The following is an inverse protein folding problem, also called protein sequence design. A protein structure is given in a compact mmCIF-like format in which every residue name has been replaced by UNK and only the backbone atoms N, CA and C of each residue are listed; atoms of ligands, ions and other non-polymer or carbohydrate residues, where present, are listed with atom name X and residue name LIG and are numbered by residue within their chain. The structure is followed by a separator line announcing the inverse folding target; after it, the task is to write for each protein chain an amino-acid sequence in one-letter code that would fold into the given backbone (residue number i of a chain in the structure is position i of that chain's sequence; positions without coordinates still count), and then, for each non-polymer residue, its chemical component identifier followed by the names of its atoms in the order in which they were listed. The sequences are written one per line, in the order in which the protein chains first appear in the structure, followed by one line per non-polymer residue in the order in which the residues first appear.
data_IF_027486774133
#
_entry.id   IF_027486774133
#
_cell.length_a   1.000
_cell.length_b   1.000
_cell.length_c   1.000
_cell.angle_alpha   90.00
_cell.angle_beta   90.00
_cell.angle_gamma   90.00
#
_symmetry.space_group_name_H-M   'P 1'
#
loop_
_entity.id
_entity.type
_entity.pdbx_description
1 polymer ?
#
# COMPACT_ATOMS: atom_id res chain seq x y z
N UNK A 1 9.97 -10.31 -34.26
CA UNK A 1 11.10 -11.06 -33.28
C UNK A 1 10.57 -10.23 -32.20
N UNK A 2 10.73 -11.26 -30.88
CA UNK A 2 10.26 -10.78 -29.49
C UNK A 2 11.25 -9.57 -28.87
N UNK A 3 11.13 -9.02 -27.84
CA UNK A 3 12.21 -8.10 -26.89
C UNK A 3 12.88 -9.19 -25.79
N UNK A 4 11.53 -10.40 -25.12
CA UNK A 4 11.78 -11.30 -24.20
C UNK A 4 10.57 -11.88 -24.31
N UNK A 5 11.46 -13.14 -24.25
CA UNK A 5 10.52 -14.40 -23.83
C UNK A 5 10.50 -15.20 -22.71
N UNK A 6 9.52 -15.58 -21.76
CA UNK A 6 10.09 -16.48 -20.47
C UNK A 6 9.26 -17.66 -21.01
N UNK A 7 9.96 -18.67 -20.52
CA UNK A 7 9.98 -20.19 -20.96
C UNK A 7 9.88 -20.96 -19.83
N UNK A 8 9.02 -22.35 -19.99
CA UNK A 8 9.23 -23.28 -19.08
C UNK A 8 8.45 -22.33 -17.30
N UNK A 9 7.57 -21.70 -17.88
CA UNK A 9 6.60 -21.05 -16.74
C UNK A 9 5.74 -22.14 -16.29
N UNK A 10 5.40 -21.91 -14.58
CA UNK A 10 4.25 -21.96 -14.48
C UNK A 10 2.99 -20.30 -14.47
N UNK A 11 2.02 -20.45 -15.34
CA UNK A 11 1.58 -19.27 -15.36
C UNK A 11 0.54 -18.85 -14.71
N UNK A 12 0.37 -18.30 -13.97
CA UNK A 12 -1.01 -18.27 -12.84
C UNK A 12 -1.68 -16.59 -14.27
N UNK A 13 -2.95 -17.77 -14.37
CA UNK A 13 -4.19 -17.19 -14.53
C UNK A 13 -5.05 -17.19 -13.60
N UNK A 14 -5.03 -16.06 -12.75
CA UNK A 14 -5.74 -15.56 -12.13
C UNK A 14 -7.11 -15.32 -12.28
N UNK A 15 -7.61 -14.98 -13.33
CA UNK A 15 -8.85 -15.00 -13.88
C UNK A 15 -9.44 -15.99 -13.86
N UNK A 16 -9.15 -17.41 -14.33
CA UNK A 16 -9.35 -18.64 -14.07
C UNK A 16 -9.27 -19.82 -13.32
N UNK A 17 -8.74 -18.60 -11.90
CA UNK A 17 -7.68 -20.10 -11.35
C UNK A 17 -7.17 -20.67 -11.43
N UNK A 18 -6.00 -21.07 -12.58
CA UNK A 18 -5.38 -21.97 -12.71
C UNK A 18 -4.04 -21.71 -13.37
N UNK A 19 -3.04 -22.68 -13.25
CA UNK A 19 -1.67 -22.88 -13.68
C UNK A 19 -1.67 -23.12 -15.14
N UNK A 20 -1.29 -22.74 -15.83
CA UNK A 20 -0.84 -22.57 -17.65
C UNK A 20 0.95 -22.77 -17.82
N UNK A 21 1.08 -23.94 -17.86
CA UNK A 21 2.70 -24.45 -18.24
C UNK A 21 2.69 -24.00 -19.79
N UNK A 22 4.21 -23.48 -19.74
CA UNK A 22 4.08 -22.68 -20.76
C UNK A 22 5.02 -21.11 -20.80
N UNK A 23 5.20 -20.63 -22.04
CA UNK A 23 5.89 -19.27 -22.49
C UNK A 23 5.19 -18.04 -22.40
N UNK A 24 5.63 -16.99 -22.39
CA UNK A 24 5.18 -16.09 -22.73
C UNK A 24 5.79 -15.21 -23.55
N UNK A 25 5.58 -14.71 -24.74
CA UNK A 25 6.08 -13.59 -25.40
C UNK A 25 5.93 -12.00 -25.38
N UNK A 26 6.80 -11.23 -25.07
CA UNK A 26 6.82 -9.84 -24.77
C UNK A 26 7.05 -9.20 -26.39
N UNK A 27 6.88 -8.12 -26.42
CA UNK A 27 7.03 -7.28 -27.15
C UNK A 27 6.72 -5.58 -26.64
N UNK A 28 7.13 -4.48 -27.15
CA UNK A 28 6.83 -3.25 -26.77
C UNK A 28 6.13 -2.93 -25.25
N UNK A 29 7.20 -3.76 -24.29
CA UNK A 29 6.21 -3.72 -23.27
C UNK A 29 5.00 -4.10 -22.76
N UNK A 30 4.43 -5.42 -23.87
CA UNK A 30 3.35 -5.75 -23.48
C UNK A 30 3.36 -7.49 -24.33
N UNK A 31 2.60 -8.17 -23.38
CA UNK A 31 2.24 -9.67 -23.62
C UNK A 31 1.67 -9.90 -25.03
N UNK A 32 1.89 -10.28 -25.77
CA UNK A 32 1.60 -10.32 -27.06
C UNK A 32 1.76 -11.90 -27.31
N UNK A 33 2.31 -12.72 -26.56
CA UNK A 33 1.88 -14.16 -26.52
C UNK A 33 2.00 -14.83 -25.07
N UNK A 34 1.06 -16.00 -25.28
CA UNK A 34 1.03 -16.91 -23.72
C UNK A 34 0.66 -18.26 -24.75
N UNK A 35 1.67 -18.97 -23.66
CA UNK A 35 1.07 -20.72 -23.93
C UNK A 35 2.44 -21.34 -25.35
N UNK A 36 2.32 -21.78 -25.91
CA UNK A 36 3.30 -22.19 -26.22
C UNK A 36 3.90 -21.22 -27.39
N UNK A 37 5.51 -20.95 -27.41
CA UNK A 37 5.69 -19.75 -28.06
C UNK A 37 6.96 -19.56 -28.79
N UNK A 38 6.78 -19.84 -30.32
CA UNK A 38 7.88 -20.49 -31.21
C UNK A 38 8.34 -19.07 -31.48
N UNK A 39 8.34 -18.21 -31.53
CA UNK A 39 8.86 -16.54 -32.25
C UNK A 39 9.98 -16.86 -31.93
N UNK A 40 10.97 -15.94 -31.94
CA UNK A 40 12.32 -15.86 -32.13
C UNK A 40 12.28 -14.49 -30.83
N UNK A 41 13.13 -14.27 -30.10
CA UNK A 41 12.99 -13.51 -28.85
C UNK A 41 15.07 -12.21 -28.59
N UNK A 42 14.86 -11.64 -28.43
CA UNK A 42 16.21 -10.87 -28.24
C UNK A 42 16.80 -11.20 -26.56
N UNK A 43 16.17 -11.57 -26.20
CA UNK A 43 16.27 -12.28 -24.88
C UNK A 43 15.25 -13.75 -23.77
N UNK A 44 16.08 -14.17 -23.70
CA UNK A 44 15.05 -15.30 -22.74
C UNK A 44 15.20 -15.33 -21.48
N UNK A 45 14.40 -15.74 -20.83
CA UNK A 45 14.42 -16.03 -19.36
C UNK A 45 13.98 -17.36 -19.23
N UNK A 46 14.77 -18.71 -18.48
CA UNK A 46 14.25 -19.70 -18.63
C UNK A 46 13.19 -19.92 -16.81
N UNK A 47 12.03 -19.77 -16.85
CA UNK A 47 11.13 -19.75 -15.36
C UNK A 47 11.98 -21.10 -14.60
N UNK A 48 12.31 -21.76 -14.79
CA UNK A 48 12.86 -23.08 -14.47
C UNK A 48 11.73 -23.78 -13.85
N UNK A 49 10.48 -23.81 -14.10
CA UNK A 49 9.29 -23.75 -13.64
C UNK A 49 8.64 -23.72 -11.94
N UNK A 50 9.45 -22.17 -12.35
CA UNK A 50 8.84 -21.35 -10.89
C UNK A 50 7.32 -20.36 -11.87
N UNK A 51 6.93 -20.41 -10.01
CA UNK A 51 5.34 -19.19 -10.87
C UNK A 51 5.67 -17.80 -11.67
N UNK A 52 4.92 -17.78 -12.43
CA UNK A 52 4.75 -16.61 -13.46
C UNK A 52 3.60 -16.00 -13.21
N UNK A 53 3.85 -15.09 -12.17
CA UNK A 53 2.10 -13.76 -11.94
C UNK A 53 2.25 -12.53 -12.39
N UNK A 54 1.23 -11.66 -12.65
CA UNK A 54 1.37 -10.48 -13.15
C UNK A 54 1.97 -9.59 -11.74
N UNK A 55 2.71 -8.71 -12.14
CA UNK A 55 3.61 -8.30 -10.83
C UNK A 55 2.32 -7.52 -9.48
N UNK A 56 3.22 -7.68 -8.70
CA UNK A 56 1.79 -7.44 -7.53
C UNK A 56 2.03 -5.35 -7.36
N UNK A 57 0.51 -5.38 -6.75
CA UNK A 57 0.42 -4.32 -6.80
C UNK A 57 -0.32 -3.60 -5.18
N UNK A 58 0.77 -2.42 -4.77
CA UNK A 58 0.69 -2.32 -3.09
C UNK A 58 -0.33 -0.87 -3.41
N UNK A 59 -1.65 -1.77 -3.20
CA UNK A 59 -2.79 0.43 -2.97
C UNK A 59 -2.06 0.87 -1.80
N UNK A 60 -1.14 0.74 -0.68
CA UNK A 60 -1.39 1.10 0.25
C UNK A 60 -0.23 1.92 0.52
N UNK A 61 0.83 2.55 0.35
CA UNK A 61 2.21 2.58 0.83
C UNK A 61 2.32 4.12 1.20
N UNK A 62 3.22 4.64 2.04
CA UNK A 62 3.92 5.87 2.10
C UNK A 62 4.68 6.42 1.06
N UNK A 63 4.75 7.68 1.27
CA UNK A 63 5.82 8.25 -0.07
C UNK A 63 7.07 8.50 -0.01
N UNK A 64 7.70 8.11 -0.82
CA UNK A 64 9.13 7.73 -0.89
C UNK A 64 9.51 9.49 -0.54
N UNK A 65 11.16 9.10 -0.11
CA UNK A 65 11.61 10.84 0.19
C UNK A 65 12.81 10.90 -0.95
N UNK A 66 12.17 11.43 -1.86
CA UNK A 66 12.86 12.02 -3.20
C UNK A 66 14.02 13.21 -2.90
N UNK A 67 13.95 13.28 -1.29
CA UNK A 67 15.64 14.30 -1.02
C UNK A 67 16.61 13.54 -0.47
N UNK A 68 16.39 12.05 -0.27
CA UNK A 68 17.63 10.75 -0.31
C UNK A 68 17.88 10.62 -1.89
N UNK A 69 17.05 10.75 -2.61
CA UNK A 69 17.32 9.93 -4.14
C UNK A 69 17.93 10.84 -5.12
N UNK A 70 18.54 12.03 -4.46
CA UNK A 70 19.83 12.95 -5.14
C UNK A 70 21.26 12.26 -5.24
N UNK A 71 21.20 11.02 -4.83
CA UNK A 71 22.11 9.42 -5.08
C UNK A 71 21.51 8.17 -5.53
N UNK A 72 20.36 8.56 -6.05
CA UNK A 72 19.11 7.38 -6.84
C UNK A 72 19.52 6.19 -5.40
N UNK A 73 19.55 6.46 -4.42
CA UNK A 73 19.23 5.07 -3.19
C UNK A 73 17.54 5.65 -3.07
N UNK A 74 16.99 4.77 -3.25
CA UNK A 74 15.33 4.48 -3.11
C UNK A 74 15.40 3.89 -1.31
N UNK A 75 14.51 4.24 -0.53
CA UNK A 75 14.09 3.22 0.34
C UNK A 75 13.34 2.51 0.44
N UNK A 76 11.62 2.97 0.20
CA UNK A 76 10.40 2.50 -0.13
C UNK A 76 10.20 1.46 -1.23
N UNK A 77 10.35 2.59 -2.12
CA UNK A 77 10.43 1.54 -3.86
C UNK A 77 11.05 0.17 -3.93
N UNK A 78 12.39 0.56 -3.52
CA UNK A 78 13.51 -0.59 -3.68
C UNK A 78 12.82 -1.88 -3.03
N UNK A 79 12.50 -1.60 -1.59
CA UNK A 79 11.48 -2.74 -0.92
C UNK A 79 10.67 -2.83 -1.66
N UNK A 80 9.54 -2.23 -2.51
CA UNK A 80 8.29 -2.83 -3.35
C UNK A 80 8.92 -4.01 -4.34
N UNK A 81 10.26 -3.24 -4.92
CA UNK A 81 10.33 -3.93 -6.02
C UNK A 81 10.74 -5.33 -5.66
N UNK A 82 11.78 -5.38 -4.55
CA UNK A 82 12.52 -6.77 -3.96
C UNK A 82 10.83 -7.41 -3.22
N UNK A 83 9.70 -7.16 -3.32
CA UNK A 83 9.03 -8.45 -2.75
C UNK A 83 8.25 -8.78 -4.26
N UNK A 84 8.42 -8.45 -5.49
CA UNK A 84 8.17 -8.56 -6.25
C UNK A 84 6.57 -7.57 -6.53
N UNK A 85 6.51 -6.06 -6.44
CA UNK A 85 5.63 -5.13 -6.55
C UNK A 85 6.24 -4.59 -7.84
N UNK A 86 5.19 -3.76 -8.65
CA UNK A 86 5.61 -3.56 -9.94
C UNK A 86 4.94 -2.19 -9.88
N UNK A 87 4.22 -2.29 -9.15
CA UNK A 87 3.01 -1.10 -9.10
C UNK A 87 2.37 -0.46 -7.91
N UNK A 88 2.54 0.56 -7.43
CA UNK A 88 2.39 1.05 -5.76
C UNK A 88 1.50 2.34 -5.69
N UNK A 89 0.61 2.69 -4.79
CA UNK A 89 -0.07 3.48 -4.93
C UNK A 89 0.42 4.24 -2.87
N UNK A 90 1.19 6.15 -3.08
CA UNK A 90 1.49 6.00 -2.37
C UNK A 90 0.38 7.81 -2.08
N UNK A 91 0.72 8.23 -0.89
CA UNK A 91 0.17 9.55 -0.49
C UNK A 91 -0.96 9.32 0.55
N UNK A 92 -0.97 8.00 0.77
CA UNK A 92 -2.23 7.33 2.08
C UNK A 92 -2.35 7.95 2.82
N UNK A 93 -3.26 7.85 3.99
CA UNK A 93 -3.27 8.15 5.52
C UNK A 93 -3.09 10.09 5.51
N UNK A 94 -4.02 10.57 4.45
CA UNK A 94 -3.56 12.24 4.33
C UNK A 94 -2.15 12.92 4.41
N UNK A 95 -1.14 11.99 4.27
CA UNK A 95 0.05 12.92 4.04
C UNK A 95 0.94 12.45 2.96
N UNK A 96 1.38 13.60 2.42
CA UNK A 96 2.69 13.65 1.54
C UNK A 96 3.63 14.38 1.92
N UNK A 97 4.94 14.17 0.79
CA UNK A 97 6.40 15.03 1.26
C UNK A 97 6.25 15.69 0.49
N UNK A 98 5.91 15.71 -0.98
CA UNK A 98 5.70 17.12 -1.99
C UNK A 98 4.49 16.94 -2.82
N UNK A 99 4.37 17.90 -3.77
CA UNK A 99 2.95 18.17 -4.56
C UNK A 99 2.76 16.91 -5.67
N UNK A 100 1.96 16.16 -6.03
CA UNK A 100 1.64 15.59 -7.17
C UNK A 100 2.52 16.10 -8.56
N UNK A 101 2.90 17.85 -8.62
CA UNK A 101 3.23 18.10 -9.87
C UNK A 101 5.23 17.76 -9.77
N UNK A 102 5.61 17.97 -8.70
CA UNK A 102 6.66 17.33 -7.99
C UNK A 102 7.10 16.19 -8.30
N UNK A 103 6.39 15.17 -7.31
CA UNK A 103 6.69 13.78 -7.45
C UNK A 103 6.48 13.64 -8.89
N UNK A 104 5.56 13.84 -10.14
CA UNK A 104 5.45 13.46 -10.92
C UNK A 104 6.88 13.54 -12.03
N UNK A 105 7.09 15.00 -12.30
CA UNK A 105 8.07 15.34 -12.66
C UNK A 105 9.84 14.96 -12.44
N UNK A 106 9.68 14.75 -11.04
CA UNK A 106 10.46 13.99 -10.83
C UNK A 106 11.72 12.50 -10.93
N UNK A 107 10.04 11.39 -11.35
CA UNK A 107 9.96 10.25 -11.49
C UNK A 107 10.03 9.84 -13.10
N UNK A 108 9.42 10.89 -13.24
CA UNK A 108 9.36 11.00 -15.31
C UNK A 108 11.20 11.59 -15.72
N UNK A 109 11.53 12.30 -14.69
CA UNK A 109 13.04 13.00 -15.04
C UNK A 109 14.12 11.64 -14.64
N UNK A 110 14.03 11.20 -13.45
CA UNK A 110 14.97 9.92 -12.96
C UNK A 110 14.50 8.60 -12.82
N UNK A 111 13.12 8.22 -12.98
CA UNK A 111 12.43 7.18 -13.04
C UNK A 111 12.21 6.53 -11.64
N UNK A 112 11.37 5.49 -11.33
CA UNK A 112 11.45 4.83 -9.41
C UNK A 112 11.47 3.38 -10.39
N UNK A 113 12.13 2.66 -8.79
CA UNK A 113 12.08 1.45 -8.82
C UNK A 113 11.37 0.64 -9.41
N UNK A 114 9.56 1.35 -9.27
CA UNK A 114 8.23 0.25 -9.43
C UNK A 114 7.15 1.69 -10.38
N UNK A 115 6.58 1.27 -11.30
CA UNK A 115 5.45 2.06 -11.48
C UNK A 115 4.66 2.71 -10.15
N UNK A 116 4.49 4.20 -10.37
CA UNK A 116 4.12 5.00 -9.19
C UNK A 116 2.59 5.68 -9.41
N UNK A 117 1.68 6.07 -8.12
CA UNK A 117 0.63 6.49 -8.71
C UNK A 117 0.72 7.17 -6.59
N UNK A 118 -0.35 8.37 -7.09
CA UNK A 118 -0.53 8.89 -5.17
C UNK A 118 -2.05 9.69 -5.31
N UNK A 119 -2.17 9.61 -3.54
CA UNK A 119 -3.54 10.26 -3.24
C UNK A 119 -2.56 12.02 -3.05
N UNK A 120 -3.36 12.43 -2.94
CA UNK A 120 -3.72 13.94 -2.41
C UNK A 120 -3.50 13.52 -1.26
N UNK A 121 -3.12 14.31 -0.02
CA UNK A 121 -3.43 14.04 1.47
C UNK A 121 -3.71 14.95 2.29
N UNK A 122 -4.85 14.91 2.93
CA UNK A 122 -6.05 15.64 3.19
C UNK A 122 -4.54 16.55 4.47
N UNK A 123 -4.27 16.00 5.17
CA UNK A 123 -3.21 16.86 6.43
C UNK A 123 -2.20 17.25 5.44
N UNK A 124 -1.36 16.93 4.27
CA UNK A 124 -0.72 17.69 3.39
C UNK A 124 -1.31 19.03 2.99
N UNK A 125 -2.37 19.02 2.66
CA UNK A 125 -3.12 20.28 1.84
C UNK A 125 -3.24 21.50 3.00
N UNK A 126 -3.58 20.91 4.17
CA UNK A 126 -3.56 21.28 5.86
C UNK A 126 -2.33 22.28 5.90
N UNK A 127 -1.73 21.66 5.98
CA UNK A 127 -0.25 22.45 6.62
C UNK A 127 0.23 23.36 5.15
N UNK A 128 0.08 23.12 3.55
CA UNK A 128 0.28 23.76 2.56
C UNK A 128 -0.20 25.27 3.16
N UNK A 129 -1.63 25.25 3.70
CA UNK A 129 -2.54 26.47 4.15
C UNK A 129 -2.51 26.93 5.44
N UNK A 130 -1.48 26.28 6.01
CA UNK A 130 -1.35 26.89 7.47
C UNK A 130 -2.60 26.83 8.60
N UNK A 131 -3.30 25.46 7.96
CA UNK A 131 -3.82 24.84 9.10
C UNK A 131 -3.35 24.08 10.11
N UNK A 132 -2.35 24.30 10.86
CA UNK A 132 -1.42 23.40 11.16
C UNK A 132 -1.65 22.47 12.38
N UNK A 133 -2.82 23.04 13.14
CA UNK A 133 -3.07 22.72 14.57
C UNK A 133 -4.21 21.95 14.01
N UNK A 134 -3.50 20.48 14.52
CA UNK A 134 -4.38 19.50 14.56
C UNK A 134 -5.29 19.12 14.78
N UNK A 135 -5.59 19.67 15.86
CA UNK A 135 -7.00 19.71 16.93
C UNK A 135 -8.13 20.79 16.42
N UNK A 136 -7.60 21.62 15.85
CA UNK A 136 -8.53 22.65 15.14
C UNK A 136 -9.32 22.39 14.05
N UNK A 137 -10.68 22.54 13.55
CA UNK A 137 -10.93 22.68 12.48
C UNK A 137 -10.87 23.15 11.77
N UNK A 138 -10.25 23.48 9.83
CA UNK A 138 -10.07 24.33 9.06
C UNK A 138 -10.68 25.86 9.02
N UNK A 139 -10.65 27.09 8.93
CA UNK A 139 -11.43 28.01 7.88
C UNK A 139 -12.06 27.62 7.30
N UNK A 140 -13.21 28.15 6.74
CA UNK A 140 -13.79 28.51 5.39
C UNK A 140 -12.91 28.84 4.84
N UNK A 141 -12.45 29.96 4.63
CA UNK A 141 -10.97 30.12 3.61
C UNK A 141 -9.61 29.84 3.41
N UNK A 142 -9.14 28.73 4.34
CA UNK A 142 -8.56 27.44 3.79
C UNK A 142 -8.85 26.52 3.12
N UNK A 143 -9.98 25.75 3.70
CA UNK A 143 -10.83 25.21 2.68
C UNK A 143 -11.41 25.26 1.63
N UNK A 144 -11.35 26.09 1.18
CA UNK A 144 -11.49 26.85 -0.26
C UNK A 144 -9.86 26.92 -1.07
N UNK A 145 -8.81 26.97 -0.21
CA UNK A 145 -7.69 26.68 -0.96
C UNK A 145 -6.94 25.61 -1.06
N UNK A 146 -7.68 24.56 0.22
CA UNK A 146 -7.23 23.63 -0.28
C UNK A 146 -8.45 22.40 -1.14
N UNK A 147 -9.65 23.24 -1.12
CA UNK A 147 -10.06 22.50 -2.18
C UNK A 147 -9.43 23.11 -3.76
N UNK A 148 -8.97 23.86 -4.48
CA UNK A 148 -8.22 24.70 -5.40
C UNK A 148 -7.06 23.64 -5.98
N UNK A 149 -6.41 23.48 -4.13
CA UNK A 149 -5.15 22.80 -4.60
C UNK A 149 -5.15 20.97 -4.83
N UNK A 150 -6.73 20.35 -4.51
CA UNK A 150 -7.04 19.14 -4.37
C UNK A 150 -7.84 19.23 -6.10
N UNK A 151 -7.81 20.33 -6.74
CA UNK A 151 -7.76 20.33 -8.40
C UNK A 151 -6.83 20.18 -9.32
N UNK A 152 -5.94 21.30 -8.76
CA UNK A 152 -4.76 21.00 -9.53
C UNK A 152 -4.08 19.60 -9.37
N UNK A 153 -4.17 18.76 -7.99
CA UNK A 153 -3.30 17.69 -7.75
C UNK A 153 -3.57 16.74 -9.13
N UNK A 154 -4.96 16.57 -8.65
CA UNK A 154 -6.20 15.57 -9.69
C UNK A 154 -5.67 15.77 -11.01
N UNK A 155 -5.69 17.38 -11.73
CA UNK A 155 -4.71 17.61 -13.03
C UNK A 155 -3.82 16.99 -13.07
N UNK A 156 -3.17 17.20 -12.30
CA UNK A 156 -1.83 16.47 -12.64
C UNK A 156 -1.73 14.83 -12.25
N UNK A 157 -2.75 13.96 -12.04
CA UNK A 157 -2.68 12.33 -12.27
C UNK A 157 -3.20 11.84 -10.43
N UNK A 158 -3.46 13.08 -9.61
CA UNK A 158 -3.54 12.33 -8.25
C UNK A 158 -4.65 11.63 -8.74
N UNK A 159 -4.90 10.23 -7.67
CA UNK A 159 -6.06 9.20 -7.89
C UNK A 159 -7.31 9.32 -7.22
N UNK A 160 -7.14 10.44 -6.19
CA UNK A 160 -8.05 10.76 -5.32
C UNK A 160 -7.42 11.87 -4.31
N UNK A 161 -8.17 11.67 -2.97
CA UNK A 161 -7.53 12.64 -1.59
C UNK A 161 -7.85 11.23 -0.59
N UNK A 162 -6.84 11.62 0.08
CA UNK A 162 -6.31 10.47 1.22
C UNK A 162 -6.97 11.24 2.83
N UNK A 163 -7.41 10.60 3.64
CA UNK A 163 -7.25 11.30 5.21
C UNK A 163 -7.00 10.56 6.20
N UNK A 164 -6.24 11.26 7.08
CA UNK A 164 -5.51 10.74 8.08
C UNK A 164 -6.55 11.42 9.53
N UNK A 165 -7.64 10.99 9.53
CA UNK A 165 -8.64 11.22 10.78
C UNK A 165 -7.72 10.97 12.02
N UNK A 166 -7.17 9.80 12.54
CA UNK A 166 -6.62 10.28 13.56
C UNK A 166 -5.45 10.79 13.87
N UNK A 167 -4.79 11.34 13.05
CA UNK A 167 -3.49 11.70 12.73
C UNK A 167 -4.01 13.78 13.01
N UNK A 168 -4.92 14.27 12.71
CA UNK A 168 -5.65 15.52 12.44
C UNK A 168 -7.20 15.37 13.26
N UNK A 169 -7.16 15.12 14.87
CA UNK A 169 -8.39 14.73 15.01
C UNK A 169 -9.66 16.20 15.28
N UNK A 170 -8.53 17.18 14.89
CA UNK A 170 -9.81 18.26 14.63
C UNK A 170 -10.41 18.31 12.87
N UNK A 171 -10.25 17.65 11.86
CA UNK A 171 -10.94 17.06 10.90
C UNK A 171 -12.22 16.60 11.35
N UNK A 172 -12.94 17.58 11.15
CA UNK A 172 -14.45 16.87 11.20
C UNK A 172 -15.59 16.37 9.96
N UNK A 173 -16.48 15.78 10.21
CA UNK A 173 -16.76 15.46 8.71
C UNK A 173 -17.25 16.15 7.93
N UNK A 174 -17.98 17.72 8.46
CA UNK A 174 -18.25 18.51 7.24
C UNK A 174 -16.80 19.05 6.72
N UNK A 175 -15.86 19.30 7.41
CA UNK A 175 -14.20 19.10 6.58
C UNK A 175 -13.78 18.49 5.73
N UNK A 176 -14.31 17.34 6.11
CA UNK A 176 -14.10 16.42 5.14
C UNK A 176 -14.49 15.91 3.61
N UNK A 177 -16.13 16.34 3.68
CA UNK A 177 -16.72 16.48 2.68
C UNK A 177 -16.60 17.38 2.11
N UNK A 178 -16.08 18.74 2.67
CA UNK A 178 -16.38 20.07 1.74
C UNK A 178 -15.13 20.29 0.98
N UNK A 179 -13.26 19.72 1.27
CA UNK A 179 -12.69 19.50 0.82
C UNK A 179 -12.69 18.47 -0.32
N UNK A 180 -13.60 17.92 -0.97
CA UNK A 180 -14.29 17.39 -2.31
C UNK A 180 -15.47 17.34 -2.77
N UNK A 181 -16.06 18.88 -2.51
CA UNK A 181 -17.42 19.27 -3.09
C UNK A 181 -17.23 19.49 -4.58
N UNK A 182 -15.54 20.05 -4.96
CA UNK A 182 -15.85 20.51 -6.23
C UNK A 182 -15.18 18.97 -7.31
N UNK A 183 -15.12 17.74 -6.72
CA UNK A 183 -14.87 16.45 -7.28
C UNK A 183 -16.42 15.63 -6.81
N UNK A 184 -17.37 16.06 -5.98
CA UNK A 184 -18.50 15.07 -6.00
C UNK A 184 -19.00 14.29 -6.90
N UNK A 185 -18.94 13.06 -6.98
CA UNK A 185 -19.88 12.34 -7.85
C UNK A 185 -19.15 11.58 -8.60
N UNK A 186 -17.63 12.11 -8.67
CA UNK A 186 -16.73 11.48 -9.41
C UNK A 186 -15.92 10.29 -8.91
N UNK A 187 -16.79 9.01 -9.85
CA UNK A 187 -16.70 7.31 -9.60
C UNK A 187 -15.01 7.31 -10.06
N UNK A 188 -14.18 7.68 -10.96
CA UNK A 188 -13.33 7.63 -11.40
C UNK A 188 -11.77 8.30 -10.20
N UNK A 189 -12.70 8.24 -9.51
CA UNK A 189 -11.42 9.07 -8.41
C UNK A 189 -11.76 8.12 -7.02
N UNK A 190 -11.17 8.02 -6.39
CA UNK A 190 -10.93 7.00 -4.83
C UNK A 190 -10.46 8.07 -3.76
N UNK A 191 -11.54 8.02 -2.65
CA UNK A 191 -10.95 7.97 -1.69
C UNK A 191 -10.53 7.09 -0.68
N UNK A 192 -9.38 7.68 0.50
CA UNK A 192 -9.20 6.72 1.20
C UNK A 192 -9.20 7.70 3.03
N UNK A 193 -8.73 6.82 3.64
CA UNK A 193 -9.08 7.11 5.08
C UNK A 193 -8.12 5.78 6.08
N UNK A 194 -7.16 6.44 7.25
CA UNK A 194 -7.01 6.24 8.26
C UNK A 194 -8.08 6.38 9.17
N UNK A 195 -8.38 5.69 10.10
CA UNK A 195 -9.49 5.66 10.57
C UNK A 195 -9.46 7.03 11.48
N UNK A 196 -10.83 7.36 12.51
CA UNK A 196 -10.69 8.05 13.47
C UNK A 196 -10.08 7.93 14.60
N UNK A 197 -10.46 6.80 15.11
CA UNK A 197 -10.42 5.83 16.20
C UNK A 197 -10.20 4.19 16.04
N UNK A 198 -9.39 3.71 16.38
CA UNK A 198 -9.41 2.12 16.44
C UNK A 198 -9.82 1.34 18.17
N UNK A 199 -9.93 0.31 17.86
CA UNK A 199 -10.43 -0.95 19.08
C UNK A 199 -11.88 -0.42 18.90
N UNK A 200 -11.80 -0.10 20.09
CA UNK A 200 -13.36 -0.18 21.18
C UNK A 200 -14.32 0.97 20.20
N UNK A 201 -13.84 1.91 19.24
CA UNK A 201 -14.12 2.55 18.77
C UNK A 201 -14.71 2.63 16.86
N UNK A 202 -13.45 1.56 16.36
CA UNK A 202 -13.54 1.02 15.15
C UNK A 202 -14.74 1.18 14.64
N UNK A 203 -15.92 0.96 14.59
CA UNK A 203 -17.21 0.46 14.40
C UNK A 203 -17.29 2.23 14.10
N UNK A 204 -17.46 3.04 14.34
CA UNK A 204 -17.56 4.25 14.86
C UNK A 204 -17.22 5.27 13.59
N UNK A 205 -15.98 4.96 13.75
CA UNK A 205 -15.18 5.30 12.61
C UNK A 205 -15.38 4.68 11.10
N UNK A 206 -15.58 3.20 11.22
CA UNK A 206 -16.44 2.53 9.61
C UNK A 206 -17.29 3.58 9.10
N UNK A 207 -18.44 3.42 10.45
CA UNK A 207 -19.58 4.38 9.87
C UNK A 207 -19.50 6.10 9.40
N UNK A 208 -18.55 6.76 10.03
CA UNK A 208 -18.21 8.00 10.04
C UNK A 208 -17.48 7.49 8.59
N UNK A 209 -16.61 7.38 7.99
CA UNK A 209 -15.88 7.01 6.55
C UNK A 209 -17.18 6.61 5.52
N UNK A 210 -17.99 5.59 5.84
CA UNK A 210 -19.32 5.22 5.00
C UNK A 210 -20.13 6.44 4.57
N UNK A 211 -20.32 7.38 5.84
CA UNK A 211 -21.12 8.51 5.40
C UNK A 211 -20.65 9.57 4.88
N UNK A 212 -19.21 9.77 4.64
CA UNK A 212 -17.82 10.55 3.81
C UNK A 212 -18.62 9.83 2.43
N UNK A 213 -18.34 8.45 2.07
CA UNK A 213 -18.54 8.11 0.90
C UNK A 213 -19.99 8.30 0.64
N UNK A 214 -21.10 8.45 1.19
CA UNK A 214 -22.05 8.27 0.80
C UNK A 214 -22.55 9.71 0.18
N UNK A 215 -21.62 10.94 0.78
CA UNK A 215 -22.29 11.73 0.44
C UNK A 215 -21.39 12.65 -0.44
N UNK A 216 -19.95 12.08 -0.44
CA UNK A 216 -19.35 12.63 -1.73
C UNK A 216 -19.69 11.94 -2.94
N UNK A 217 -20.30 10.86 -2.64
CA UNK A 217 -20.45 10.18 -3.91
C UNK A 217 -19.34 9.71 -4.56
N UNK A 218 -17.90 9.24 -4.00
CA UNK A 218 -17.26 9.00 -4.46
C UNK A 218 -16.60 7.22 -3.91
N UNK A 219 -16.12 6.54 -5.04
CA UNK A 219 -15.65 5.81 -4.54
C UNK A 219 -14.64 5.41 -3.10
N UNK A 220 -14.85 4.73 -2.06
CA UNK A 220 -13.97 5.17 -0.56
C UNK A 220 -13.07 3.68 -0.14
N UNK A 221 -12.13 3.62 0.16
CA UNK A 221 -10.81 2.98 0.35
C UNK A 221 -10.68 3.06 2.26
N UNK A 222 -10.68 2.14 2.81
CA UNK A 222 -11.06 1.70 4.58
C UNK A 222 -9.43 1.33 4.23
N UNK A 223 -8.56 2.23 4.60
CA UNK A 223 -7.34 1.46 4.87
C UNK A 223 -6.91 0.52 6.12
N UNK A 224 -5.78 -0.33 5.92
CA UNK A 224 -5.04 -1.05 6.78
C UNK A 224 -6.20 -1.65 7.78
N UNK A 225 -7.60 -2.11 7.08
CA UNK A 225 -8.40 -2.11 8.52
C UNK A 225 -8.18 -3.20 9.88
N UNK A 226 -7.34 -4.22 9.63
CA UNK A 226 -6.35 -4.75 10.58
C UNK A 226 -5.82 -4.00 11.32
N UNK A 227 -5.04 -2.78 11.28
CA UNK A 227 -4.21 -2.19 12.62
C UNK A 227 -5.43 -0.79 13.38
N UNK A 228 -6.55 -1.23 12.82
CA UNK A 228 -7.44 -0.25 13.63
C UNK A 228 -8.85 -1.39 14.31
N UNK A 229 -9.04 -2.49 13.68
CA UNK A 229 -10.71 -3.05 13.95
C UNK A 229 -9.38 -4.93 14.65
N UNK A 230 -8.49 -5.35 15.04
CA UNK A 230 -7.65 -6.41 14.88
C UNK A 230 -7.72 -6.40 16.71
N UNK A 231 -8.83 -5.86 17.30
CA UNK A 231 -8.81 -5.59 18.82
C UNK A 231 -9.89 -6.16 19.72
N UNK A 232 -10.79 -7.58 19.18
CA UNK A 232 -12.04 -8.01 19.44
C UNK A 232 -13.16 -7.74 18.51
N UNK A 233 -12.40 -7.18 17.66
CA UNK A 233 -13.70 -6.14 16.67
C UNK A 233 -13.64 -6.40 15.25
N UNK A 234 -13.05 -7.25 14.44
CA UNK A 234 -12.28 -7.84 12.98
C UNK A 234 -14.30 -8.05 12.64
N UNK A 235 -14.82 -9.34 12.89
CA UNK A 235 -16.01 -10.05 12.46
C UNK A 235 -16.90 -9.12 12.42
N UNK A 236 -17.24 -8.08 13.47
CA UNK A 236 -18.34 -6.55 13.18
C UNK A 236 -18.06 -6.36 12.15
N UNK A 237 -16.30 -5.35 12.31
CA UNK A 237 -16.24 -4.28 11.30
C UNK A 237 -16.34 -5.17 9.64
N UNK A 238 -16.12 -6.43 9.80
CA UNK A 238 -16.23 -7.01 8.43
C UNK A 238 -17.89 -7.16 7.74
N UNK A 239 -18.72 -7.11 8.92
CA UNK A 239 -20.47 -7.57 8.68
C UNK A 239 -20.44 -6.01 8.15
N UNK A 240 -20.54 -5.10 9.29
CA UNK A 240 -20.62 -3.91 9.19
C UNK A 240 -20.56 -3.71 7.77
N UNK A 241 -19.16 -3.46 7.34
CA UNK A 241 -18.65 -2.95 6.09
C UNK A 241 -19.26 -4.01 4.93
N UNK A 242 -19.79 -5.30 4.68
CA UNK A 242 -20.32 -5.96 4.06
C UNK A 242 -22.38 -5.06 3.51
N UNK A 243 -22.21 -4.93 4.88
CA UNK A 243 -23.85 -4.34 5.30
C UNK A 243 -23.96 -2.83 4.46
N UNK A 244 -23.14 -2.07 4.91
CA UNK A 244 -22.76 -0.99 4.06
C UNK A 244 -22.77 -1.07 2.37
N UNK A 245 -21.73 -1.58 1.98
CA UNK A 245 -21.68 -2.33 0.22
C UNK A 245 -23.30 -2.64 0.08
N UNK A 246 -23.50 -3.59 0.83
CA UNK A 246 -25.19 -4.01 0.03
C UNK A 246 -26.39 -3.04 0.02
N UNK A 247 -26.29 -1.85 0.88
CA UNK A 247 -26.98 -0.38 0.87
C UNK A 247 -26.24 0.66 -0.61
N UNK A 248 -25.42 0.08 -1.05
CA UNK A 248 -25.04 0.93 -2.30
C UNK A 248 -23.66 1.71 -2.27
N UNK A 249 -23.29 1.55 -1.08
CA UNK A 249 -21.90 2.23 -0.86
C UNK A 249 -20.76 1.82 -1.13
N UNK A 250 -20.09 2.88 -2.38
CA UNK A 250 -18.79 1.94 -2.90
C UNK A 250 -17.70 2.03 -1.96
N UNK A 251 -17.52 0.96 -1.11
CA UNK A 251 -16.51 0.59 0.12
C UNK A 251 -15.66 -0.42 -0.39
N UNK A 252 -14.28 -0.48 -0.09
CA UNK A 252 -13.41 -1.03 -0.24
C UNK A 252 -12.45 -1.31 0.63
N UNK A 253 -11.10 -2.20 0.94
CA UNK A 253 -10.42 -2.39 2.57
C UNK A 253 -8.90 -3.11 2.14
N UNK A 254 -8.15 -2.82 2.44
CA UNK A 254 -6.54 -3.07 2.53
C UNK A 254 -6.05 -3.49 3.84
N UNK A 255 -5.44 -4.52 4.34
CA UNK A 255 -5.11 -4.74 5.69
C UNK A 255 -3.65 -5.56 4.89
N UNK A 256 -3.04 -5.65 6.48
CA UNK A 256 -1.32 -6.01 5.84
C UNK A 256 -1.15 -7.46 6.88
N UNK A 257 -0.30 -8.06 6.37
CA UNK A 257 -0.08 -9.34 7.46
C UNK A 257 0.67 -9.54 8.99
N UNK A 258 0.56 -8.85 9.36
CA UNK A 258 1.43 -8.40 11.01
C UNK A 258 0.52 -7.88 12.10
N UNK A 259 0.39 -8.75 13.08
CA UNK A 259 -0.11 -8.25 14.53
C UNK A 259 0.64 -6.96 14.97
N UNK A 260 1.38 -6.02 14.40
CA UNK A 260 1.90 -4.86 14.57
C UNK A 260 1.81 -3.59 13.70
N UNK A 261 1.33 -2.41 14.27
CA UNK A 261 1.20 -1.38 13.38
C UNK A 261 2.69 0.03 13.64
N UNK A 262 2.97 0.47 13.11
CA UNK A 262 4.05 1.57 13.05
C UNK A 262 3.12 2.69 12.39
N UNK A 263 4.08 4.17 13.27
CA UNK A 263 3.55 5.34 13.24
C UNK A 263 4.94 6.40 13.92
N UNK A 264 4.39 7.85 13.97
CA UNK A 264 5.38 8.54 14.42
C UNK A 264 4.43 8.40 16.06
N UNK A 265 6.07 8.59 16.95
CA UNK A 265 5.80 8.11 18.11
C UNK A 265 4.72 9.43 18.91
N UNK A 266 4.91 10.26 18.01
CA UNK A 266 4.59 11.88 18.53
C UNK A 266 2.89 12.14 17.88
N UNK A 267 2.36 11.40 17.06
CA UNK A 267 1.23 11.59 16.90
C UNK A 267 0.06 11.18 17.58
N UNK A 268 -1.24 11.74 17.32
CA UNK A 268 -2.11 12.06 18.02
C UNK A 268 -2.72 10.24 18.40
N UNK A 269 -1.94 9.15 17.70
CA UNK A 269 -2.32 7.38 18.03
C UNK A 269 -2.29 7.48 19.34
N UNK A 270 -0.93 8.07 19.92
CA UNK A 270 -0.28 7.74 21.05
C UNK A 270 -1.01 8.72 22.51
N UNK A 271 -2.33 9.56 21.82
CA UNK A 271 -2.57 10.59 22.98
C UNK A 271 -3.19 9.62 24.14
N UNK A 272 -3.75 10.39 25.31
CA UNK A 272 -4.11 9.83 26.32
C UNK A 272 -5.12 9.07 26.01
N UNK A 273 -5.29 7.64 26.36
CA UNK A 273 -6.28 6.79 26.42
C UNK A 273 -6.16 5.45 25.50
N UNK A 274 -5.14 5.78 25.01
CA UNK A 274 -4.64 4.94 23.69
C UNK A 274 -4.81 3.19 24.10
N UNK A 275 -3.70 3.28 24.90
CA UNK A 275 -3.72 2.15 26.08
C UNK A 275 -4.85 1.27 26.69
N UNK A 276 -5.41 2.15 27.32
CA UNK A 276 -6.31 1.40 27.53
C UNK A 276 -7.51 0.82 26.75
N UNK A 277 -7.89 1.91 25.40
CA UNK A 277 -8.49 1.22 24.23
C UNK A 277 -7.90 -0.39 23.81
N UNK A 278 -6.43 0.20 23.41
CA UNK A 278 -5.77 -1.39 23.19
C UNK A 278 -6.04 -2.73 24.08
N UNK A 279 -6.64 -2.20 25.52
CA UNK A 279 -6.35 -3.06 26.86
C UNK A 279 -4.36 -3.77 26.39
N UNK A 280 -3.90 -2.65 27.08
CA UNK A 280 -2.32 -2.64 26.86
C UNK A 280 -1.92 -1.92 27.47
N UNK A 281 0.06 -2.02 27.54
CA UNK A 281 0.71 -1.05 28.33
C UNK A 281 1.55 -0.72 27.57
N UNK A 282 2.59 0.46 28.20
CA UNK A 282 3.81 0.89 28.10
C UNK A 282 4.86 -0.14 26.89
N UNK A 283 4.76 -1.60 27.23
CA UNK A 283 5.77 -2.51 27.06
C UNK A 283 5.25 -3.12 25.87
N UNK A 284 4.31 -2.72 25.15
CA UNK A 284 3.95 -2.94 24.20
C UNK A 284 4.67 -2.27 22.97
N UNK A 285 4.93 -0.96 23.29
CA UNK A 285 5.64 0.32 22.06
C UNK A 285 7.21 -0.71 22.04
N UNK A 286 7.42 -0.42 21.22
CA UNK A 286 8.85 -0.57 20.48
C UNK A 286 9.30 0.50 19.76
N UNK A 287 10.48 1.39 20.40
CA UNK A 287 11.20 2.16 19.49
C UNK A 287 12.20 1.96 18.61
N UNK A 288 12.17 2.69 17.46
CA UNK A 288 12.42 1.89 16.02
C UNK A 288 14.10 2.34 15.67
N UNK A 289 14.64 3.76 16.54
CA UNK A 289 15.47 4.60 16.11
C UNK A 289 17.04 4.74 17.31
N UNK A 290 17.91 5.36 17.06
CA UNK A 290 18.66 5.88 18.39
C UNK A 290 18.34 7.32 19.04
N UNK A 291 18.18 7.17 20.31
CA UNK A 291 18.98 6.16 21.29
C UNK A 291 17.95 5.48 21.83
N UNK A 292 17.39 4.77 21.31
CA UNK A 292 16.55 3.99 21.51
C UNK A 292 16.33 2.76 20.82
N UNK A 293 16.70 2.30 20.11
CA UNK A 293 16.38 1.42 18.91
C UNK A 293 16.49 0.14 19.36
N UNK A 294 15.19 -0.24 19.18
CA UNK A 294 14.75 -1.91 19.65
C UNK A 294 14.66 -2.27 21.13
N UNK A 295 14.02 -0.89 21.58
CA UNK A 295 13.50 -0.71 23.20
C UNK A 295 12.38 -0.91 23.63
N UNK A 296 11.83 -1.38 23.91
CA UNK A 296 10.39 -1.65 24.56
C UNK A 296 10.26 -0.37 25.53
N UNK A 297 8.98 -0.14 25.52
CA UNK A 297 8.97 1.50 26.55
C UNK A 297 8.66 0.96 27.80
N UNK A 298 9.12 2.19 28.79
CA UNK A 298 8.31 1.84 29.71
C UNK A 298 7.39 3.23 29.92
N UNK A 299 6.84 3.82 30.84
CA UNK A 299 6.27 5.09 30.81
C UNK A 299 7.24 6.23 30.77
N UNK A 300 8.23 6.22 31.54
CA UNK A 300 9.48 7.24 31.41
C UNK A 300 9.82 7.82 30.16
N UNK A 301 10.26 6.88 29.38
CA UNK A 301 11.28 6.48 28.19
C UNK A 301 10.13 6.55 27.25
N UNK A 302 8.42 5.81 27.07
CA UNK A 302 7.67 6.87 26.21
C UNK A 302 7.09 8.19 26.45
N UNK A 303 7.30 8.94 27.37
CA UNK A 303 6.92 10.36 27.54
C UNK A 303 7.99 11.15 26.93
N UNK A 304 9.28 10.79 26.97
CA UNK A 304 10.70 10.88 26.78
C UNK A 304 10.65 11.04 25.45
N UNK A 305 10.44 9.79 24.37
CA UNK A 305 10.38 9.73 23.41
C UNK A 305 9.61 10.69 22.78
N UNK A 306 7.97 10.74 22.81
CA UNK A 306 6.63 11.74 22.53
C UNK A 306 7.55 12.95 22.37
N UNK A 307 8.48 13.61 23.36
CA UNK A 307 8.73 15.25 24.08
C UNK A 307 9.76 15.15 23.17
N UNK A 308 10.92 14.36 22.96
CA UNK A 308 12.11 14.91 22.53
C UNK A 308 12.43 14.36 20.91
N UNK A 309 11.43 13.26 20.49
CA UNK A 309 11.77 12.61 19.29
C UNK A 309 10.65 12.26 18.45
N UNK A 310 9.62 13.26 18.69
CA UNK A 310 8.58 13.26 18.06
C UNK A 310 8.07 12.24 16.67
N UNK A 311 9.12 12.76 16.09
CA UNK A 311 9.48 12.02 14.53
C UNK A 311 9.74 10.59 14.46
N UNK A 312 10.03 10.17 15.36
CA UNK A 312 10.66 8.69 15.40
C UNK A 312 9.44 7.73 15.21
N UNK A 313 9.32 6.60 14.46
CA UNK A 313 8.64 5.86 14.37
C UNK A 313 8.73 4.94 15.46
N UNK A 314 7.54 4.33 15.57
CA UNK A 314 7.38 3.55 16.99
C UNK A 314 6.49 2.33 16.49
N UNK A 315 7.14 0.36 17.03
CA UNK A 315 5.94 -0.45 16.54
C UNK A 315 5.29 -0.53 17.65
N UNK A 316 3.92 -0.39 17.24
CA UNK A 316 2.79 -1.04 18.87
C UNK A 316 2.59 -2.19 18.26
N UNK A 317 2.66 -3.18 19.35
CA UNK A 317 2.58 -4.96 19.27
C UNK A 317 1.13 -4.87 19.76
N UNK A 318 0.37 -4.74 19.16
CA UNK A 318 -1.04 -4.45 20.31
C UNK A 318 -2.42 -5.75 19.25
N UNK A 319 -1.68 -5.68 17.75
CA UNK A 319 -3.30 -6.72 17.67
C UNK A 319 -3.11 -8.08 17.59
N UNK A 320 -4.04 -8.46 17.29
CA UNK A 320 -4.53 -10.19 17.21
C UNK A 320 -4.46 -10.75 16.09
N UNK A 321 -3.73 -11.71 16.11
CA UNK A 321 -3.17 -12.48 14.96
C UNK A 321 -4.05 -13.50 14.35
N UNK A 322 -5.00 -13.79 14.94
CA UNK A 322 -6.56 -14.73 14.74
C UNK A 322 -7.39 -13.56 13.57
N UNK A 323 -7.40 -12.20 13.69
CA UNK A 323 -8.15 -11.18 13.72
C UNK A 323 -7.45 -10.93 11.92
N UNK A 324 -6.33 -11.27 12.32
CA UNK A 324 -5.21 -10.87 10.80
C UNK A 324 -5.65 -11.37 9.81
N UNK A 325 -6.10 -13.10 10.17
CA UNK A 325 -6.19 -13.66 9.39
C UNK A 325 -7.60 -13.87 8.89
N UNK A 326 -8.34 -13.94 10.03
CA UNK A 326 -9.41 -13.32 9.29
C UNK A 326 -10.02 -12.20 8.52
N UNK A 327 -9.37 -11.11 8.78
CA UNK A 327 -9.58 -9.50 7.55
C UNK A 327 -8.49 -10.66 6.25
N UNK A 328 -7.31 -11.11 6.27
CA UNK A 328 -6.79 -11.64 4.94
C UNK A 328 -7.85 -12.40 3.97
N UNK A 329 -8.46 -13.15 5.01
CA UNK A 329 -8.94 -14.35 4.37
C UNK A 329 -10.54 -13.54 3.67
N UNK A 330 -11.13 -12.06 4.35
CA UNK A 330 -12.13 -12.08 3.55
C UNK A 330 -12.13 -11.96 2.25
N UNK A 331 -13.38 -11.91 1.48
CA UNK A 331 -13.02 -11.98 0.19
C UNK A 331 -12.99 -10.17 -0.62
N UNK A 332 -13.69 -9.24 0.20
CA UNK A 332 -13.35 -8.10 -0.33
C UNK A 332 -12.26 -6.74 0.63
N UNK A 333 -11.13 -7.76 1.21
CA UNK A 333 -10.17 -7.45 1.93
C UNK A 333 -8.61 -7.37 0.31
N UNK A 334 -8.44 -6.48 0.30
CA UNK A 334 -6.97 -6.44 -0.32
C UNK A 334 -5.76 -6.60 0.34
N UNK A 335 -4.42 -7.22 -0.33
CA UNK A 335 -3.56 -6.92 0.22
C UNK A 335 -2.33 -5.90 0.27
N UNK A 336 -1.78 -4.88 1.35
CA UNK A 336 -1.34 -3.88 1.10
C UNK A 336 -0.48 -3.55 2.00
N UNK A 337 0.82 -3.12 1.59
CA UNK A 337 2.04 -3.08 2.53
C UNK A 337 2.07 -2.19 3.90
N UNK A 338 1.53 -0.90 3.77
CA UNK A 338 1.62 0.46 4.56
C UNK A 338 2.58 0.45 4.93
N UNK A 339 3.41 0.55 4.00
CA UNK A 339 5.22 0.58 4.13
C UNK A 339 5.60 1.92 4.38
N UNK A 340 6.27 2.47 5.47
CA UNK A 340 6.81 3.41 5.80
C UNK A 340 7.93 3.24 6.62
N UNK A 341 9.08 3.80 6.00
CA UNK A 341 11.25 4.07 6.74
C UNK A 341 11.00 5.72 7.02
N UNK A 342 11.49 6.02 8.17
CA UNK A 342 12.63 6.78 8.39
C UNK A 342 13.89 6.52 8.96
N UNK A 343 14.97 7.13 8.49
CA UNK A 343 16.43 6.46 9.08
C UNK A 343 16.66 5.15 8.29
N UNK A 344 15.82 4.71 7.31
CA UNK A 344 16.21 2.80 7.01
C UNK A 344 15.45 2.11 8.37
N UNK A 345 14.69 2.63 9.47
CA UNK A 345 14.02 2.20 10.38
C UNK A 345 12.52 2.30 10.16
N UNK A 346 11.68 1.32 11.20
CA UNK A 346 10.51 1.07 10.93
C UNK A 346 10.17 -0.19 11.21
N UNK A 347 8.90 -0.47 10.01
CA UNK A 347 8.14 -1.63 10.26
C UNK A 347 8.96 -3.06 9.41
N UNK A 348 8.90 -3.82 9.35
CA UNK A 348 9.16 -5.32 8.28
C UNK A 348 8.21 -5.09 7.39
N UNK A 349 6.77 -4.25 7.44
CA UNK A 349 5.85 -4.81 6.30
C UNK A 349 6.22 -3.97 5.03
N UNK A 350 6.72 -2.85 5.01
CA UNK A 350 7.53 -2.52 3.94
C UNK A 350 8.25 -3.15 3.06
N UNK A 351 9.10 -4.33 3.31
CA UNK A 351 10.15 -5.00 2.91
C UNK A 351 9.44 -6.60 2.82
N UNK A 352 8.31 -7.02 3.81
CA UNK A 352 7.82 -8.37 4.18
C UNK A 352 6.81 -8.81 3.05
N UNK A 353 5.49 -8.02 3.09
CA UNK A 353 4.06 -8.19 2.98
C UNK A 353 3.83 -9.33 2.07
N UNK A 354 4.17 -9.25 0.84
CA UNK A 354 4.01 -10.03 0.05
C UNK A 354 4.13 -11.26 -0.26
N UNK A 355 6.00 -11.16 0.08
CA UNK A 355 6.36 -12.70 0.66
C UNK A 355 5.63 -13.42 1.34
N UNK A 356 5.44 -12.40 2.46
CA UNK A 356 4.44 -13.84 4.23
C UNK A 356 3.31 -13.58 3.57
N UNK A 357 2.87 -13.35 2.82
CA UNK A 357 1.77 -13.61 2.49
C UNK A 357 2.05 -15.33 1.67
N UNK A 358 2.86 -15.22 0.69
CA UNK A 358 2.32 -16.69 0.16
C UNK A 358 3.11 -17.46 0.56
N UNK A 359 4.50 -16.97 1.40
CA UNK A 359 5.57 -18.03 2.49
C UNK A 359 4.51 -18.26 3.58
N UNK A 360 4.19 -17.39 4.40
CA UNK A 360 3.99 -18.01 5.65
C UNK A 360 2.61 -18.38 5.46
N UNK A 361 1.40 -17.63 5.20
CA UNK A 361 0.14 -17.83 5.09
C UNK A 361 -0.52 -18.51 4.41
N UNK A 362 -0.12 -18.64 3.23
CA UNK A 362 -0.40 -19.84 1.76
C UNK A 362 0.18 -21.15 2.07
N UNK A 363 1.50 -21.19 2.23
CA UNK A 363 2.79 -22.49 2.07
C UNK A 363 2.79 -23.17 3.65
N UNK A 364 3.01 -22.00 4.62
CA UNK A 364 3.21 -22.52 5.95
C UNK A 364 2.35 -22.86 6.72
N UNK A 365 1.30 -22.09 6.84
CA UNK A 365 0.04 -22.04 8.00
C UNK A 365 -0.99 -22.43 7.07
N UNK A 366 -1.10 -22.73 5.75
CA UNK A 366 -2.19 -23.13 5.22
C UNK A 366 -3.72 -22.67 5.34
N UNK A 367 -3.06 -21.39 5.53
CA UNK A 367 -4.53 -20.35 6.09
C UNK A 367 -4.98 -19.51 5.31
N UNK A 368 -4.32 -19.57 3.58
CA UNK A 368 -5.13 -18.87 3.05
C UNK A 368 -4.91 -19.90 1.45
N UNK A 369 -5.96 -19.32 0.78
CA UNK A 369 -5.43 -20.22 -0.54
C UNK A 369 -5.29 -19.18 -1.59
N UNK A 370 -4.12 -20.09 -2.26
CA UNK A 370 -3.60 -19.74 -3.54
C UNK A 370 -3.61 -18.52 -4.52
N UNK A 371 -4.47 -18.98 -5.06
CA UNK A 371 -5.25 -17.85 -5.60
C UNK A 371 -5.66 -16.77 -5.46
N UNK A 372 -6.65 -16.91 -4.30
CA UNK A 372 -7.04 -15.84 -3.69
C UNK A 372 -6.03 -14.43 -2.51
N UNK A 373 -4.72 -14.91 -2.50
CA UNK A 373 -3.94 -14.26 -2.10
C UNK A 373 -2.86 -13.31 -3.49
N UNK A 374 -2.88 -14.37 -4.72
CA UNK A 374 -2.49 -13.91 -5.64
C UNK A 374 -3.54 -12.85 -6.20
N UNK A 375 -4.78 -13.21 -6.59
CA UNK A 375 -6.07 -12.24 -6.69
C UNK A 375 -5.93 -10.77 -5.98
N UNK A 376 -5.73 -10.84 -4.70
CA UNK A 376 -5.88 -9.88 -3.36
C UNK A 376 -4.20 -8.72 -3.60
N UNK A 377 -3.55 -9.26 -4.40
CA UNK A 377 -2.29 -8.66 -4.46
C UNK A 377 -2.43 -8.18 -6.33
N UNK A 378 -2.97 -8.64 -6.74
CA UNK A 378 -2.80 -8.08 -7.95
C UNK A 378 -4.41 -7.66 -9.14
N UNK A 379 -5.05 -8.41 -8.95
CA UNK A 379 -6.75 -8.40 -10.15
C UNK A 379 -7.37 -7.64 -9.29
N UNK A 380 -7.85 -7.34 -7.99
CA UNK A 380 -8.21 -6.96 -7.19
C UNK A 380 -7.62 -5.69 -7.17
N UNK A 381 -6.82 -5.22 -6.93
CA UNK A 381 -6.47 -3.46 -6.97
C UNK A 381 -5.98 -2.98 -8.08
N UNK A 382 -5.68 -3.72 -8.93
CA UNK A 382 -5.76 -3.23 -10.05
C UNK A 382 -7.25 -2.78 -10.79
N UNK A 383 -8.20 -3.54 -10.22
CA UNK A 383 -10.06 -3.41 -10.74
C UNK A 383 -10.16 -2.22 -9.85
N UNK A 384 -9.59 -1.94 -8.51
CA UNK A 384 -10.42 -0.75 -7.48
C UNK A 384 -9.50 0.44 -8.28
N UNK A 385 -8.43 0.00 -8.90
CA UNK A 385 -7.76 1.86 -9.42
C UNK A 385 -7.78 1.93 -10.56
N UNK A 386 -8.97 0.68 -11.44
CA UNK A 386 -9.48 0.70 -12.67
C UNK A 386 -8.30 0.94 -13.59
N UNK A 387 -7.31 -0.08 -13.63
CA UNK A 387 -6.09 -0.20 -14.31
C UNK A 387 -6.32 -1.07 -15.29
N UNK A 388 -6.44 -0.83 -16.29
CA UNK A 388 -6.99 -1.49 -17.49
C UNK A 388 -6.24 -2.32 -18.10
N UNK A 389 -4.87 -2.16 -18.02
CA UNK A 389 -3.67 -3.43 -18.66
C UNK A 389 -2.86 -3.90 -17.85
N UNK A 390 -3.21 -3.89 -16.46
CA UNK A 390 -2.52 -4.29 -15.45
C UNK A 390 -3.24 -5.66 -14.53
N UNK A 391 -2.42 -6.16 -13.29
CA UNK A 391 -3.35 -7.43 -12.56
C UNK A 391 -3.19 -8.72 -13.16
N UNK A 392 -3.34 -8.63 -14.45
CA UNK A 392 -3.30 -10.30 -14.98
C UNK A 392 -2.50 -10.15 -16.01
N UNK A 393 -1.91 -11.39 -16.83
CA UNK A 393 -1.42 -11.82 -17.59
C UNK A 393 -1.97 -12.31 -18.70
N UNK A 394 -2.25 -11.96 -19.76
CA UNK A 394 -3.10 -11.88 -20.93
C UNK A 394 -2.47 -11.03 -22.20
N UNK A 395 -2.72 -11.38 -23.28
CA UNK A 395 -2.56 -10.98 -24.38
C UNK A 395 -3.15 -9.30 -24.12
N UNK A 396 -2.38 -8.46 -24.04
CA UNK A 396 -2.62 -7.00 -24.73
C UNK A 396 -2.07 -6.25 -23.58
N UNK A 397 -1.98 -6.75 -22.38
CA UNK A 397 -1.65 -6.60 -20.60
C UNK A 397 -0.02 -6.00 -21.00
N UNK A 398 0.41 -5.28 -20.06
CA UNK A 398 1.62 -4.63 -20.20
C UNK A 398 2.20 -5.91 -19.11
N UNK A 399 3.59 -6.03 -19.43
CA UNK A 399 4.38 -6.82 -19.30
C UNK A 399 5.44 -6.89 -17.87
N UNK A 400 4.26 -6.37 -17.41
CA UNK A 400 4.66 -6.43 -15.47
C UNK A 400 4.35 -7.25 -14.46
N UNK A 401 5.37 -8.22 -14.55
CA UNK A 401 5.39 -9.69 -14.25
C UNK A 401 6.72 -9.99 -12.52
N UNK A 402 6.15 -10.37 -12.01
CA UNK A 402 7.16 -11.44 -10.74
C UNK A 402 7.08 -12.76 -10.78
N UNK A 403 8.20 -13.18 -11.25
CA UNK A 403 8.79 -14.90 -10.76
C UNK A 403 9.22 -14.97 -10.06
N UNK A 404 8.60 -16.00 -9.49
CA UNK A 404 8.98 -16.50 -7.82
C UNK A 404 8.97 -18.21 -7.44
N UNK A 405 10.39 -18.41 -6.68
CA UNK A 405 9.85 -19.50 -6.23
C UNK A 405 9.13 -20.06 -4.86
N UNK A 406 8.26 -20.67 -5.10
CA UNK A 406 7.00 -20.96 -4.46
C UNK A 406 7.80 -21.69 -2.99
N UNK A 407 8.73 -23.04 -3.15
CA UNK A 407 8.77 -23.41 -1.59
C UNK A 407 9.92 -22.56 -1.65
N UNK A 408 10.50 -21.53 -1.58
CA UNK A 408 11.18 -20.64 -1.39
C UNK A 408 11.07 -19.06 -0.41
N UNK A 409 9.61 -18.77 -0.78
CA UNK A 409 9.34 -17.62 -0.85
C UNK A 409 9.54 -17.18 0.15
N UNK A 410 9.45 -16.17 0.96
CA UNK A 410 9.33 -15.95 2.15
C UNK A 410 9.77 -14.42 2.86
N UNK A 411 9.05 -13.75 3.62
CA UNK A 411 9.93 -12.27 4.03
C UNK A 411 10.93 -12.82 4.80
N UNK A 412 12.04 -11.28 5.06
CA UNK A 412 13.41 -11.95 6.03
C UNK A 412 13.34 -10.46 7.06
N UNK A 413 12.75 -9.76 6.59
CA UNK A 413 12.47 -8.48 7.47
C UNK A 413 12.10 -8.80 9.23
N UNK A 414 13.26 -8.07 9.92
CA UNK A 414 12.55 -8.00 11.08
C UNK A 414 12.10 -6.60 12.05
N UNK A 415 11.69 -6.35 12.82
CA UNK A 415 12.11 -5.53 13.44
C UNK A 415 13.00 -4.66 13.96
N UNK A 416 14.23 -5.70 13.95
CA UNK A 416 15.50 -5.08 13.78
C UNK A 416 16.30 -4.27 13.11
N UNK A 417 15.93 -5.08 11.52
CA UNK A 417 16.19 -5.31 10.19
C UNK A 417 15.13 -5.12 9.58
N UNK A 418 14.43 -4.13 9.25
CA UNK A 418 13.13 -4.46 9.06
C UNK A 418 13.45 -3.71 6.82
N UNK A 419 14.62 -3.66 6.67
CA UNK A 419 14.61 -3.90 4.85
C UNK A 419 14.94 -4.82 4.68
N UNK A 420 15.14 -5.75 5.11
CA UNK A 420 15.81 -7.53 4.72
C UNK A 420 15.43 -7.86 3.38
N UNK A 421 15.69 -8.17 2.41
CA UNK A 421 15.51 -8.72 1.27
C UNK A 421 14.46 -9.63 1.36
N UNK A 422 13.64 -10.28 0.78
CA UNK A 422 12.88 -11.11 1.08
C UNK A 422 13.73 -12.57 0.51
N UNK A 423 13.47 -13.92 0.47
CA UNK A 423 14.23 -14.76 -0.98
C UNK A 423 12.67 -15.36 -1.56
N UNK A 424 13.41 -15.92 -2.62
CA UNK A 424 12.34 -16.90 -3.53
C UNK A 424 11.46 -15.71 -4.87
N UNK A 425 12.01 -14.60 -4.74
CA UNK A 425 11.91 -13.57 -5.81
C UNK A 425 12.50 -13.67 -6.41
N UNK A 426 12.68 -14.07 -8.20
CA UNK A 426 13.81 -14.98 -9.09
C UNK A 426 13.72 -13.35 -9.97
N UNK A 427 12.76 -12.71 -10.78
CA UNK A 427 12.59 -12.28 -11.70
C UNK A 427 11.69 -11.00 -11.31
N UNK A 428 12.07 -10.04 -11.88
CA UNK A 428 10.63 -8.84 -11.35
C UNK A 428 10.90 -8.18 -13.35
N UNK A 429 10.01 -8.06 -13.78
CA UNK A 429 9.62 -7.07 -14.97
C UNK A 429 9.07 -5.83 -14.83
N UNK A 430 9.31 -4.93 -15.39
CA UNK A 430 8.46 -3.50 -15.36
C UNK A 430 8.59 -3.30 -16.99
N UNK A 431 7.17 -3.36 -17.43
CA UNK A 431 6.89 -2.79 -18.91
C UNK A 431 7.66 -3.45 -19.71
N UNK A 432 7.84 -5.28 -19.71
CA UNK A 432 9.03 -5.76 -20.60
C UNK A 432 10.42 -5.32 -20.31
N UNK A 433 10.81 -4.88 -19.79
CA UNK A 433 12.15 -4.82 -19.18
C UNK A 433 12.39 -5.10 -17.77
N UNK A 434 13.38 -6.23 -17.68
CA UNK A 434 14.04 -6.61 -16.36
C UNK A 434 14.29 -5.98 -15.55
N UNK A 435 13.78 -6.03 -14.24
CA UNK A 435 14.23 -4.72 -12.96
C UNK A 435 14.88 -5.61 -12.20
N UNK A 436 14.70 -7.36 -12.03
CA UNK A 436 15.50 -8.08 -11.04
C UNK A 436 15.81 -9.16 -12.14
N UNK A 437 17.16 -9.59 -11.96
CA UNK A 437 17.85 -10.74 -12.68
C UNK A 437 18.25 -11.87 -11.31
N UNK A 438 17.10 -12.47 -11.22
CA UNK A 438 17.95 -14.09 -10.67
C UNK A 438 18.37 -13.86 -8.62
N UNK A 439 17.45 -12.63 -8.52
CA UNK A 439 17.29 -11.71 -7.65
C UNK A 439 18.27 -10.73 -7.16
N UNK A 440 18.92 -10.67 -7.96
CA UNK A 440 19.31 -8.91 -8.28
C UNK A 440 19.03 -7.97 -8.33
N UNK A 441 18.71 -6.95 -8.28
CA UNK A 441 18.54 -5.75 -8.86
C UNK A 441 19.30 -4.84 -10.13
N UNK A 442 19.15 -5.32 -11.01
CA UNK A 442 19.89 -5.14 -12.63
C UNK A 442 20.10 -3.74 -12.83
N UNK A 443 18.12 -2.96 -12.78
CA UNK A 443 17.50 -1.83 -13.05
C UNK A 443 16.65 -1.15 -11.97
N UNK A 444 16.90 -0.11 -11.68
CA UNK A 444 15.49 0.61 -10.36
C UNK A 444 15.61 2.19 -11.19
N UNK A 445 15.31 2.04 -12.56
CA UNK A 445 14.56 3.28 -12.69
C UNK A 445 13.35 2.91 -13.45
N UNK A 446 13.37 1.84 -14.09
CA UNK A 446 11.74 1.27 -14.80
C UNK A 446 10.61 2.21 -14.71
N UNK A 447 9.90 2.22 -13.38
CA UNK A 447 8.76 2.55 -12.78
C UNK A 447 8.70 4.18 -13.60
N UNK A 448 7.25 4.62 -13.59
CA UNK A 448 6.56 5.80 -14.53
C UNK A 448 5.52 5.84 -13.32
N UNK A 449 5.55 7.47 -13.28
CA UNK A 449 4.15 7.81 -12.91
C UNK A 449 3.12 7.66 -13.49
N UNK A 450 2.64 6.75 -12.77
CA UNK A 450 0.66 6.53 -13.71
C UNK A 450 -0.33 7.80 -12.97
N UNK A 451 -0.57 8.58 -14.14
CA UNK A 451 -1.75 9.25 -13.79
C UNK A 451 -2.88 9.17 -14.01
N UNK A 452 -4.03 9.45 -13.43
CA UNK A 452 -5.19 8.58 -12.94
C UNK A 452 -5.98 8.46 -14.44
N UNK A 453 -6.23 6.81 -15.13
CA UNK A 453 -6.81 6.84 -15.85
C UNK A 453 -6.04 6.50 -17.31
N UNK A 454 -4.97 6.61 -17.38
CA UNK A 454 -3.98 6.13 -18.19
C UNK A 454 -3.15 5.19 -18.24
N UNK A 455 -3.48 3.69 -17.45
CA UNK A 455 -2.85 2.52 -17.24
C UNK A 455 -4.15 1.42 -17.43
#
# INVERSE_FOLDING_TARGET
MLDLKIVNGKIIDVENRKIIEGDLGIKDGAIIHMGHVTAQSRKVIDAEGHYVSPGFIDIHMHEEDFTLTKKQEYDISATMLNMGVTTCVAGNCGNNRQSIEMLSEFIEEKGNPVNYMSYIGHNYLRNQVGSTDIYKRSTMSQIKKMQSMTLEAIDFGAVGVSYGLEYCPGIDLEEAIEITEHIRGRNDLLLSAHYRKDAVNALDSINEMAEIAKETKIPFQISHLSSCSAFGNMTEALKLIENIKLNGIDLSVDAYPYAAFSTFIGSAVFDEGCFESWNKSYDSIMLTEEPFKGVYCNREIFEKARKEYPQMLAVANVMNEDEIVEALNHPMVMIASDGIYRNHSGHPRGAGTFPRVIGHYVREKKSMEFFDAIDKMTLMPAKRLKLKRKGLLKEGFDADIAIFDFDRIIDKATFQDPQLRPEGIKYVILGGQIAINNGNVINNTLGRFYKRGEA
#
